data_IF_905938361311
#
_entry.id   IF_905938361311
#
_cell.length_a   1.000
_cell.length_b   1.000
_cell.length_c   1.000
_cell.angle_alpha   90.00
_cell.angle_beta   90.00
_cell.angle_gamma   90.00
#
_symmetry.space_group_name_H-M   'P 1'
#
loop_
_entity.id
_entity.type
_entity.pdbx_description
1 polymer ?
#
# COMPACT_ATOMS: atom_id res chain seq x y z
N UNK A 1 15.85 6.43 -18.24
CA UNK A 1 16.94 6.94 -16.98
C UNK A 1 15.75 8.19 -15.75
N UNK A 2 15.42 9.30 -16.77
CA UNK A 2 15.12 9.92 -15.71
C UNK A 2 13.58 9.24 -15.60
N UNK A 3 12.77 9.03 -16.36
CA UNK A 3 11.29 8.23 -16.30
C UNK A 3 11.88 7.93 -14.88
N UNK A 4 12.48 6.72 -14.85
CA UNK A 4 12.80 5.90 -13.74
C UNK A 4 13.07 6.39 -11.96
N UNK A 5 13.85 7.74 -12.40
CA UNK A 5 14.05 8.21 -11.18
C UNK A 5 13.11 8.77 -10.76
N UNK A 6 12.03 9.27 -11.45
CA UNK A 6 10.74 10.22 -11.14
C UNK A 6 9.87 9.21 -10.61
N UNK A 7 9.67 8.21 -11.15
CA UNK A 7 8.67 6.94 -10.74
C UNK A 7 9.42 6.43 -9.16
N UNK A 8 10.54 6.31 -9.04
CA UNK A 8 11.29 5.92 -7.73
C UNK A 8 10.91 7.10 -6.54
N UNK A 9 11.05 8.61 -7.19
CA UNK A 9 10.97 9.59 -6.13
C UNK A 9 9.35 9.93 -6.17
N UNK A 10 8.80 9.70 -6.95
CA UNK A 10 7.26 9.83 -6.78
C UNK A 10 6.61 8.62 -5.83
N UNK A 11 7.04 7.28 -5.82
CA UNK A 11 6.79 6.56 -5.35
C UNK A 11 7.39 6.34 -4.27
N UNK A 12 8.59 6.59 -3.69
CA UNK A 12 8.94 7.15 -2.19
C UNK A 12 8.02 8.07 -1.49
N UNK A 13 7.90 9.50 -2.26
CA UNK A 13 7.05 10.43 -1.36
C UNK A 13 5.39 9.63 -1.21
N UNK A 14 4.81 8.82 -2.13
CA UNK A 14 3.56 8.13 -1.54
C UNK A 14 3.67 6.80 -0.22
N UNK A 15 4.73 6.23 -0.93
CA UNK A 15 5.11 5.35 0.65
C UNK A 15 5.00 6.60 1.68
N UNK A 16 6.05 6.97 1.85
CA UNK A 16 5.48 8.43 3.14
C UNK A 16 4.33 9.29 3.44
N UNK A 17 3.65 9.61 2.87
CA UNK A 17 2.09 9.92 2.58
C UNK A 17 1.53 8.57 3.09
N UNK A 18 1.23 7.64 2.68
CA UNK A 18 0.69 6.15 3.19
C UNK A 18 1.05 5.88 4.60
N UNK A 19 2.21 5.38 4.88
CA UNK A 19 2.77 5.43 6.43
C UNK A 19 2.32 6.47 7.37
N UNK A 20 2.76 7.98 6.89
CA UNK A 20 2.22 9.14 8.22
C UNK A 20 0.95 9.09 8.32
N UNK A 21 0.26 8.71 7.37
CA UNK A 21 -1.51 9.00 7.09
C UNK A 21 -2.01 7.70 7.92
N UNK A 22 -1.67 6.41 7.84
CA UNK A 22 -2.02 5.48 8.17
C UNK A 22 -1.66 5.00 9.83
N UNK A 23 -0.26 5.91 9.74
CA UNK A 23 -0.38 6.14 11.87
C UNK A 23 -0.74 6.84 12.42
N UNK A 24 -1.07 8.15 11.76
CA UNK A 24 -2.16 9.23 12.10
C UNK A 24 -3.07 8.62 12.03
N UNK A 25 -4.07 7.77 11.79
CA UNK A 25 -5.19 7.05 11.80
C UNK A 25 -5.16 6.06 12.78
N UNK A 26 -4.56 5.28 12.70
CA UNK A 26 -4.39 3.79 13.63
C UNK A 26 -4.00 4.40 15.11
N UNK A 27 -2.92 5.09 15.17
CA UNK A 27 -2.45 5.87 16.73
C UNK A 27 -2.96 7.05 17.18
N UNK A 28 -2.87 8.47 16.58
CA UNK A 28 -3.24 10.01 17.10
C UNK A 28 -4.58 10.29 16.88
N UNK A 29 -5.70 9.82 15.93
CA UNK A 29 -7.04 10.22 15.59
C UNK A 29 -7.78 9.17 16.39
N UNK A 30 -8.10 9.17 17.55
CA UNK A 30 -9.07 8.26 17.79
C UNK A 30 -10.47 7.79 17.27
N UNK A 31 -10.80 6.91 17.30
CA UNK A 31 -12.04 6.19 16.48
C UNK A 31 -13.09 6.99 17.24
N UNK A 32 -14.14 6.81 16.02
CA UNK A 32 -15.45 7.50 16.63
C UNK A 32 -15.92 6.68 17.78
N UNK A 33 -15.72 5.75 17.87
CA UNK A 33 -16.21 5.02 19.01
C UNK A 33 -15.59 5.08 20.24
N UNK A 34 -14.46 5.50 20.06
CA UNK A 34 -13.35 5.66 21.38
C UNK A 34 -14.22 7.95 21.65
N UNK A 35 -14.22 8.24 21.11
CA UNK A 35 -14.84 9.88 21.48
C UNK A 35 -16.44 9.56 21.70
N UNK A 36 -16.94 8.97 21.04
CA UNK A 36 -18.52 8.74 21.67
C UNK A 36 -18.65 8.20 23.02
N UNK A 37 -17.94 7.02 23.35
CA UNK A 37 -18.21 5.92 24.70
C UNK A 37 -16.87 6.03 25.60
N UNK A 38 -16.09 6.87 24.69
CA UNK A 38 -14.88 6.41 25.79
C UNK A 38 -14.60 7.84 26.38
N UNK A 39 -15.41 9.08 26.15
CA UNK A 39 -15.11 10.12 26.62
C UNK A 39 -13.68 10.71 26.27
N UNK A 40 -12.94 10.42 24.97
CA UNK A 40 -12.32 11.34 24.38
C UNK A 40 -12.80 12.74 23.93
N UNK A 41 -12.21 13.87 23.63
CA UNK A 41 -12.72 14.71 23.38
C UNK A 41 -12.46 15.21 22.29
N UNK A 42 -13.50 15.93 21.69
CA UNK A 42 -13.69 16.10 20.37
C UNK A 42 -12.75 16.18 19.26
N UNK A 43 -12.18 17.90 20.26
CA UNK A 43 -10.61 18.11 19.72
C UNK A 43 -9.89 16.87 19.22
N UNK A 44 -9.08 15.80 20.11
CA UNK A 44 -8.25 14.98 19.76
C UNK A 44 -8.84 14.23 18.44
N UNK A 45 -10.24 14.73 17.93
CA UNK A 45 -10.30 13.68 16.90
C UNK A 45 -10.10 14.00 15.31
N UNK A 46 -8.73 15.71 15.71
CA UNK A 46 -8.19 16.31 14.77
C UNK A 46 -7.04 16.34 14.62
N UNK A 47 -6.35 16.15 13.45
CA UNK A 47 -4.87 16.68 13.71
C UNK A 47 -4.71 17.59 12.16
N UNK A 48 -3.96 18.74 12.38
CA UNK A 48 -3.63 19.83 11.55
C UNK A 48 -5.04 20.17 10.73
N UNK A 49 -6.14 20.34 11.67
CA UNK A 49 -7.46 20.82 11.09
C UNK A 49 -8.62 19.67 10.23
N UNK A 50 -7.61 17.88 9.97
CA UNK A 50 -7.82 17.27 9.22
C UNK A 50 -8.48 16.39 10.17
N UNK A 51 -10.03 15.61 9.78
CA UNK A 51 -10.31 14.84 10.90
C UNK A 51 -9.95 13.49 10.38
N UNK A 52 -10.57 12.12 11.14
CA UNK A 52 -10.17 11.16 10.61
C UNK A 52 -10.68 10.48 9.52
N UNK A 53 -11.58 11.31 9.46
CA UNK A 53 -11.93 10.58 7.26
C UNK A 53 -11.09 11.61 6.27
N UNK A 54 -10.54 12.70 6.28
CA UNK A 54 -9.42 13.54 5.46
C UNK A 54 -8.42 12.62 5.62
N UNK A 55 -8.04 12.35 6.87
CA UNK A 55 -6.94 11.69 6.62
C UNK A 55 -6.81 10.20 6.38
N UNK A 56 -7.88 9.70 6.03
CA UNK A 56 -8.34 8.31 5.45
C UNK A 56 -8.53 8.57 4.23
N UNK A 57 -9.23 9.89 3.73
CA UNK A 57 -8.76 9.87 1.98
C UNK A 57 -7.74 10.57 1.56
N UNK A 58 -6.78 11.06 2.21
CA UNK A 58 -5.60 10.93 1.55
C UNK A 58 -5.03 10.03 1.85
N UNK A 59 -4.82 8.84 2.64
CA UNK A 59 -4.22 7.50 2.60
C UNK A 59 -4.53 6.46 1.85
N UNK A 60 -5.91 6.59 1.57
CA UNK A 60 -6.41 5.53 0.62
C UNK A 60 -5.99 6.45 -1.20
N UNK A 61 -6.12 7.58 -1.47
CA UNK A 61 -5.61 7.60 -2.72
C UNK A 61 -4.18 7.82 -3.36
N UNK A 62 -3.21 8.36 -1.68
CA UNK A 62 -1.87 7.61 -1.62
C UNK A 62 -1.72 6.60 -1.94
N UNK A 63 -2.20 5.64 -1.65
CA UNK A 63 -2.32 4.10 -1.44
C UNK A 63 -2.36 4.14 -2.48
N UNK A 64 -3.36 3.83 -3.40
CA UNK A 64 -4.30 3.38 -5.09
C UNK A 64 -2.48 3.78 -5.67
N UNK A 65 -2.46 5.50 -5.62
CA UNK A 65 -1.44 6.22 -6.43
C UNK A 65 -0.11 5.15 -6.23
N UNK A 66 0.04 4.62 -5.14
CA UNK A 66 1.73 3.79 -4.51
C UNK A 66 0.94 2.73 -5.82
N UNK A 67 0.06 1.52 -5.41
CA UNK A 67 0.11 0.43 -6.70
C UNK A 67 0.71 0.94 -7.29
N UNK A 68 -0.22 1.80 -8.35
CA UNK A 68 -0.16 1.93 -9.56
C UNK A 68 0.96 2.35 -9.95
N UNK A 69 1.90 2.89 -9.35
CA UNK A 69 3.11 3.23 -9.92
C UNK A 69 4.46 2.19 -9.18
N UNK A 70 3.63 1.23 -8.29
CA UNK A 70 4.86 -0.18 -8.10
C UNK A 70 4.30 -0.78 -9.28
N UNK A 71 3.13 -1.07 -9.49
CA UNK A 71 3.15 -1.72 -10.69
C UNK A 71 3.59 -1.83 -11.88
N UNK A 72 3.91 -0.30 -12.14
CA UNK A 72 4.66 0.36 -13.64
C UNK A 72 6.07 -0.01 -13.12
N UNK A 73 6.58 0.61 -11.94
CA UNK A 73 7.91 0.23 -11.73
C UNK A 73 8.46 -1.16 -11.84
N UNK A 74 7.79 -2.11 -11.26
CA UNK A 74 7.68 -3.88 -11.72
C UNK A 74 7.82 -4.44 -13.28
N UNK A 75 7.37 -4.00 -13.81
CA UNK A 75 7.13 -3.91 -15.78
C UNK A 75 8.49 -2.82 -16.18
N UNK A 76 8.63 -1.84 -15.70
CA UNK A 76 10.58 -1.51 -16.06
C UNK A 76 11.10 -2.33 -15.80
N UNK A 77 11.27 -2.77 -14.41
CA UNK A 77 12.37 -3.70 -14.31
C UNK A 77 12.20 -5.29 -14.31
N UNK A 78 11.30 -5.35 -14.78
CA UNK A 78 11.16 -7.12 -15.02
C UNK A 78 11.72 -7.87 -15.59
N UNK A 79 12.56 -7.30 -16.22
CA UNK A 79 14.00 -7.85 -17.25
C UNK A 79 15.04 -8.52 -16.34
N UNK A 80 15.32 -7.25 -15.42
CA UNK A 80 16.35 -7.38 -14.41
C UNK A 80 15.70 -8.41 -12.98
N UNK A 81 15.13 -7.96 -12.87
CA UNK A 81 14.09 -9.57 -11.89
C UNK A 81 14.15 -10.98 -12.21
N UNK A 82 13.70 -10.91 -13.77
CA UNK A 82 13.92 -12.43 -14.30
C UNK A 82 14.80 -12.72 -14.48
N UNK A 83 15.90 -11.85 -15.03
CA UNK A 83 17.59 -12.50 -14.80
C UNK A 83 18.09 -12.56 -13.76
N UNK A 84 17.98 -11.72 -12.12
CA UNK A 84 18.01 -11.98 -10.74
C UNK A 84 17.31 -13.36 -10.54
N UNK A 85 16.61 -13.36 -10.70
CA UNK A 85 15.69 -14.93 -10.51
C UNK A 85 16.10 -15.96 -11.07
N UNK A 86 16.62 -15.93 -12.39
CA UNK A 86 17.32 -17.23 -12.99
C UNK A 86 18.27 -17.35 -12.45
N UNK A 87 19.45 -16.27 -11.90
CA UNK A 87 20.88 -16.75 -11.73
C UNK A 87 20.54 -16.76 -9.96
N UNK A 88 19.13 -16.27 -9.14
CA UNK A 88 19.27 -17.49 -7.72
C UNK A 88 19.06 -18.49 -7.52
N UNK A 89 18.05 -18.62 -8.29
CA UNK A 89 16.86 -19.93 -8.94
C UNK A 89 17.10 -20.69 -10.29
N UNK A 90 18.06 -21.80 -10.15
CA UNK A 90 18.29 -21.84 -11.68
C UNK A 90 17.56 -22.99 -12.03
N UNK A 91 16.97 -23.90 -10.64
CA UNK A 91 15.40 -25.17 -10.66
C UNK A 91 14.50 -24.33 -11.27
N UNK A 92 14.13 -24.85 -12.43
CA UNK A 92 12.37 -23.70 -13.07
C UNK A 92 11.62 -25.02 -12.43
N UNK A 93 11.61 -25.64 -11.97
CA UNK A 93 10.52 -26.04 -10.76
C UNK A 93 10.03 -25.40 -9.77
N UNK A 94 11.41 -24.91 -9.19
CA UNK A 94 11.41 -24.18 -7.89
C UNK A 94 10.59 -23.11 -7.93
N UNK A 95 11.24 -22.25 -8.95
CA UNK A 95 10.53 -20.77 -9.54
C UNK A 95 8.91 -20.61 -9.96
N UNK A 96 8.86 -21.82 -10.53
CA UNK A 96 7.07 -22.12 -10.92
C UNK A 96 6.61 -22.22 -9.98
N UNK A 97 6.75 -23.04 -8.99
CA UNK A 97 6.40 -23.19 -7.47
C UNK A 97 5.55 -21.50 -7.05
N UNK A 98 7.12 -20.59 -6.81
CA UNK A 98 7.59 -19.63 -6.18
C UNK A 98 6.46 -18.84 -6.96
N UNK A 99 6.30 -18.64 -8.13
CA UNK A 99 5.14 -17.58 -9.10
C UNK A 99 4.11 -18.17 -8.69
N UNK A 100 3.35 -19.73 -8.42
CA UNK A 100 1.78 -20.15 -7.82
C UNK A 100 1.57 -19.54 -6.49
N UNK A 101 2.60 -19.89 -6.09
CA UNK A 101 3.03 -19.28 -4.48
C UNK A 101 2.51 -17.96 -4.29
N UNK A 102 3.22 -16.92 -5.58
CA UNK A 102 2.94 -15.41 -5.20
C UNK A 102 1.43 -15.17 -5.64
N UNK A 103 1.35 -16.01 -6.90
CA UNK A 103 -0.59 -15.65 -7.39
C UNK A 103 -1.29 -16.14 -6.25
N UNK A 104 -0.82 -17.25 -5.43
CA UNK A 104 -2.32 -17.49 -4.78
C UNK A 104 -2.09 -16.49 -3.44
N UNK A 105 -1.33 -16.06 -2.88
CA UNK A 105 -1.17 -14.71 -2.25
C UNK A 105 -1.69 -13.33 -3.06
N UNK A 106 -1.37 -13.18 -3.87
CA UNK A 106 -2.57 -11.73 -4.32
C UNK A 106 -3.79 -12.13 -4.69
N UNK A 107 -4.47 -13.35 -5.05
CA UNK A 107 -5.61 -13.49 -5.32
C UNK A 107 -6.26 -13.47 -3.72
N UNK A 108 -5.31 -13.96 -2.58
CA UNK A 108 -6.06 -14.15 -1.74
C UNK A 108 -6.66 -12.70 -0.58
N UNK A 109 -5.62 -11.29 -1.16
CA UNK A 109 -5.80 -10.38 -0.71
C UNK A 109 -6.96 -9.36 -1.67
N UNK A 110 -7.30 -10.07 -3.06
CA UNK A 110 -8.02 -9.55 -3.47
C UNK A 110 -9.74 -9.66 -3.34
N UNK A 111 -9.53 -11.27 -3.55
CA UNK A 111 -10.94 -12.18 -3.15
C UNK A 111 -11.88 -11.32 -2.07
N UNK A 112 -11.50 -10.97 -0.98
CA UNK A 112 -12.14 -10.90 -0.10
C UNK A 112 -12.97 -9.37 -0.37
N UNK A 113 -12.62 -8.48 -1.25
CA UNK A 113 -13.26 -7.44 -1.96
C UNK A 113 -14.39 -7.36 -3.39
N UNK A 114 -14.21 -8.38 -3.26
CA UNK A 114 -15.33 -8.50 -4.32
C UNK A 114 -16.29 -8.98 -4.13
N UNK A 115 -16.58 -9.79 -2.91
CA UNK A 115 -17.39 -10.30 -1.49
C UNK A 115 -18.06 -8.80 -0.80
N UNK A 116 -17.53 -8.23 -0.95
CA UNK A 116 -18.05 -6.71 -0.11
C UNK A 116 -18.88 -6.00 -1.28
N UNK A 117 -19.04 -6.10 -2.54
CA UNK A 117 -19.32 -5.26 -2.99
C UNK A 117 -20.76 -5.84 -4.21
N UNK A 118 -21.09 -6.72 -3.29
CA UNK A 118 -22.37 -7.65 -2.77
C UNK A 118 -23.29 -7.80 -1.88
#
# INVERSE_FOLDING_TARGET
MLLNIVIDFVMLTAMALVSISGFILEIVIPSRHAVKFQGATPWSSQLLGFGRHDWGNIHLWAGIVLVILLAIHILLHINMVSAFIKKKCPNHILRVLFYILFLMLLIMTIVPWFYLCY
#
